data_IF_493148576884
#
_entry.id   IF_493148576884
#
_cell.length_a   1.000
_cell.length_b   1.000
_cell.length_c   1.000
_cell.angle_alpha   90.00
_cell.angle_beta   90.00
_cell.angle_gamma   90.00
#
_symmetry.space_group_name_H-M   'P 1'
#
loop_
_entity.id
_entity.type
_entity.pdbx_description
1 polymer ?
#
# COMPACT_ATOMS: atom_id res chain seq x y z
N UNK A 1 18.74 4.28 -14.82
CA UNK A 1 17.31 4.05 -13.80
C UNK A 1 16.62 3.45 -14.27
N UNK A 2 16.03 2.89 -12.84
CA UNK A 2 15.24 1.59 -13.83
C UNK A 2 15.15 0.40 -14.68
N UNK A 3 17.05 0.04 -14.75
CA UNK A 3 16.87 -0.64 -15.91
C UNK A 3 16.83 -2.15 -15.59
N UNK A 4 16.51 -2.57 -14.49
CA UNK A 4 16.24 -4.00 -14.62
C UNK A 4 15.03 -4.70 -14.21
N UNK A 5 14.27 -3.46 -14.39
CA UNK A 5 12.73 -3.84 -13.88
C UNK A 5 11.83 -2.79 -14.19
N UNK A 6 12.41 -1.94 -15.23
CA UNK A 6 11.02 -0.41 -15.45
C UNK A 6 10.76 0.46 -14.44
N UNK A 7 10.85 0.28 -13.10
CA UNK A 7 9.63 0.92 -12.41
C UNK A 7 8.10 0.32 -12.25
N UNK A 8 8.24 -1.17 -12.14
CA UNK A 8 6.84 -1.98 -12.23
C UNK A 8 6.45 -1.75 -10.41
N UNK A 9 6.20 -0.49 -10.09
CA UNK A 9 5.66 -0.14 -8.62
C UNK A 9 4.50 -0.06 -8.79
N UNK A 10 3.55 -0.21 -9.89
CA UNK A 10 2.11 -0.08 -9.95
C UNK A 10 1.48 -1.21 -10.59
N UNK A 11 0.70 -2.00 -9.62
CA UNK A 11 -0.26 -3.45 -10.59
C UNK A 11 -0.38 -2.99 -12.07
N UNK A 12 -1.72 -1.52 -11.82
CA UNK A 12 -1.97 -1.18 -12.94
C UNK A 12 -1.76 -0.85 -13.85
N UNK A 13 -0.30 -0.59 -13.64
CA UNK A 13 0.62 0.47 -14.80
C UNK A 13 1.32 -0.45 -15.68
N UNK A 14 1.56 -2.37 -15.36
CA UNK A 14 1.97 -2.97 -15.94
C UNK A 14 0.89 -4.04 -16.29
N UNK A 15 -0.08 -4.28 -15.39
CA UNK A 15 -1.38 -4.87 -16.31
C UNK A 15 -2.19 -4.50 -17.50
N UNK A 16 -2.58 -3.49 -17.15
CA UNK A 16 -3.32 -2.82 -18.13
C UNK A 16 -2.87 -3.03 -19.41
N UNK A 17 -1.64 -2.81 -20.04
CA UNK A 17 -0.68 -2.72 -21.26
C UNK A 17 -0.82 -3.66 -21.68
N UNK A 18 -0.44 -5.30 -20.84
CA UNK A 18 -0.37 -6.17 -20.53
C UNK A 18 -1.86 -7.37 -21.13
N UNK A 19 -2.83 -6.70 -20.30
CA UNK A 19 -4.05 -7.12 -21.41
C UNK A 19 -4.45 -6.72 -22.47
N UNK A 20 -4.25 -5.45 -22.60
CA UNK A 20 -4.10 -4.64 -24.10
C UNK A 20 -3.37 -5.67 -25.40
N UNK A 21 -1.92 -5.80 -24.71
CA UNK A 21 -1.41 -6.77 -25.88
C UNK A 21 -1.67 -8.15 -25.98
N UNK A 22 -2.33 -8.33 -25.40
CA UNK A 22 -3.06 -9.82 -25.02
C UNK A 22 -4.03 -10.14 -26.15
N UNK A 23 -4.86 -8.95 -26.32
CA UNK A 23 -5.88 -8.67 -26.92
C UNK A 23 -5.60 -8.22 -28.44
N UNK A 24 -4.83 -7.34 -28.66
CA UNK A 24 -4.14 -7.02 -29.69
C UNK A 24 -3.46 -8.27 -30.73
N UNK A 25 -3.50 -9.29 -30.33
CA UNK A 25 -2.77 -10.48 -30.97
C UNK A 25 -1.50 -10.49 -30.87
N UNK A 26 -0.70 -10.28 -29.99
CA UNK A 26 0.39 -10.77 -29.08
C UNK A 26 0.05 -11.49 -28.24
N UNK A 27 -0.98 -12.42 -28.34
CA UNK A 27 -1.76 -13.70 -27.66
C UNK A 27 -0.47 -14.02 -25.77
N UNK A 28 -0.27 -14.83 -25.80
CA UNK A 28 0.59 -15.52 -24.34
C UNK A 28 1.39 -15.02 -23.74
N UNK A 29 2.54 -14.76 -25.24
CA UNK A 29 3.83 -14.71 -25.20
C UNK A 29 3.82 -13.22 -23.52
N UNK A 30 3.04 -12.70 -24.14
CA UNK A 30 3.08 -11.50 -23.17
C UNK A 30 2.89 -11.87 -21.39
N UNK A 31 2.78 -12.92 -21.17
CA UNK A 31 2.44 -13.36 -19.65
C UNK A 31 3.51 -15.03 -19.84
N UNK A 32 4.35 -15.57 -20.74
CA UNK A 32 5.55 -16.12 -20.75
C UNK A 32 7.05 -15.26 -20.63
N UNK A 33 6.36 -14.06 -21.08
CA UNK A 33 8.16 -13.18 -21.21
C UNK A 33 8.58 -13.10 -20.29
N UNK A 34 10.00 -13.45 -19.74
CA UNK A 34 11.26 -13.10 -18.46
C UNK A 34 10.67 -14.26 -17.51
N UNK A 35 10.07 -15.41 -17.68
CA UNK A 35 9.73 -16.29 -17.28
C UNK A 35 8.73 -16.37 -16.28
N UNK A 36 7.66 -15.78 -16.89
CA UNK A 36 6.68 -15.44 -16.30
C UNK A 36 6.45 -13.84 -15.38
N UNK A 37 7.16 -13.24 -15.73
CA UNK A 37 7.28 -11.80 -15.22
C UNK A 37 6.17 -11.16 -15.02
N UNK A 38 5.14 -11.25 -14.98
CA UNK A 38 3.40 -10.91 -15.16
C UNK A 38 2.87 -10.58 -13.63
N UNK A 39 3.82 -11.52 -12.94
CA UNK A 39 2.88 -11.47 -11.42
C UNK A 39 3.97 -11.01 -10.64
N UNK A 40 5.14 -10.48 -10.68
CA UNK A 40 5.99 -9.62 -9.62
C UNK A 40 5.44 -8.20 -9.73
N UNK A 41 5.48 -7.53 -10.60
CA UNK A 41 4.82 -6.09 -10.26
C UNK A 41 2.87 -6.06 -9.96
N UNK A 42 2.54 -6.89 -9.55
CA UNK A 42 1.56 -7.16 -9.00
C UNK A 42 1.84 -7.50 -7.39
N UNK A 43 2.67 -8.73 -7.21
CA UNK A 43 2.58 -8.98 -5.77
C UNK A 43 3.56 -8.57 -5.27
N UNK A 44 5.11 -7.73 -5.96
CA UNK A 44 6.56 -7.15 -4.98
C UNK A 44 5.21 -5.62 -4.80
N UNK A 45 4.88 -5.16 -5.38
CA UNK A 45 4.49 -3.51 -4.76
C UNK A 45 3.27 -3.91 -3.90
N UNK A 46 2.94 -4.78 -3.60
CA UNK A 46 1.49 -4.93 -2.60
C UNK A 46 2.64 -5.24 -1.16
N UNK A 47 3.19 -5.79 -1.67
CA UNK A 47 4.53 -6.80 -0.43
C UNK A 47 5.15 -5.71 0.13
N UNK A 48 5.83 -4.81 -0.65
CA UNK A 48 6.47 -3.85 -0.54
C UNK A 48 5.60 -2.69 0.14
N UNK A 49 4.43 -2.67 -0.42
CA UNK A 49 3.80 -1.37 0.01
C UNK A 49 3.15 -1.71 1.66
N UNK A 50 3.28 -2.62 2.33
CA UNK A 50 2.71 -2.93 3.34
C UNK A 50 4.32 -2.91 3.96
N UNK A 51 5.06 -3.28 3.53
CA UNK A 51 6.37 -3.71 4.48
C UNK A 51 7.25 -1.66 4.81
N UNK A 52 6.80 -1.08 3.70
CA UNK A 52 7.07 0.02 3.44
C UNK A 52 6.17 0.96 4.41
N UNK A 53 4.70 0.33 4.75
CA UNK A 53 4.35 1.42 5.64
C UNK A 53 4.71 0.68 6.92
N UNK A 54 4.95 -0.31 7.55
CA UNK A 54 5.35 -0.66 8.90
C UNK A 54 6.65 0.18 9.21
N UNK A 55 7.93 0.35 8.33
CA UNK A 55 8.88 0.63 8.40
C UNK A 55 8.91 2.39 8.86
N UNK A 56 8.06 2.88 7.48
CA UNK A 56 7.72 4.00 8.09
C UNK A 56 7.55 4.84 9.58
N UNK A 57 6.11 3.61 9.92
CA UNK A 57 5.47 3.72 11.22
C UNK A 57 6.63 3.24 12.23
N UNK A 58 7.57 2.67 12.47
CA UNK A 58 8.24 2.32 12.97
C UNK A 58 9.52 3.10 13.20
N UNK A 59 9.76 3.76 12.38
CA UNK A 59 11.05 4.74 12.10
C UNK A 59 11.07 6.06 12.40
N UNK A 60 9.52 6.46 11.87
CA UNK A 60 9.07 7.67 11.62
C UNK A 60 7.96 8.11 13.11
N UNK A 61 6.66 7.69 12.67
CA UNK A 61 5.81 7.83 13.23
C UNK A 61 5.87 7.87 14.80
N UNK A 62 6.50 6.65 15.08
CA UNK A 62 6.61 6.18 16.57
C UNK A 62 8.06 6.81 17.40
N UNK A 63 8.49 8.36 16.47
CA UNK A 63 9.44 8.87 17.16
C UNK A 63 8.69 10.59 16.79
N UNK A 64 7.79 10.62 16.36
CA UNK A 64 6.73 12.12 16.65
C UNK A 64 6.23 12.07 17.56
N UNK A 65 6.23 13.38 18.07
CA UNK A 65 4.64 13.94 19.17
C UNK A 65 3.37 13.58 18.50
N UNK A 66 2.48 12.67 18.60
CA UNK A 66 1.12 12.69 18.80
C UNK A 66 0.67 13.81 18.54
N UNK A 67 0.08 13.69 17.07
CA UNK A 67 -0.63 14.91 16.76
C UNK A 67 -2.46 14.80 16.98
N UNK A 68 -2.71 16.53 17.34
CA UNK A 68 -4.03 16.30 17.99
C UNK A 68 -5.50 15.82 17.57
N UNK A 69 -4.87 15.09 16.02
CA UNK A 69 -5.77 14.36 14.91
C UNK A 69 -5.78 13.11 15.53
N UNK A 70 -4.46 12.43 15.68
CA UNK A 70 -4.22 10.82 16.29
C UNK A 70 -5.12 10.33 17.61
N UNK A 71 -5.27 11.68 18.49
CA UNK A 71 -5.34 11.67 19.77
C UNK A 71 -6.65 11.39 19.69
N UNK A 72 -7.50 12.58 18.78
CA UNK A 72 -8.90 12.11 18.40
C UNK A 72 -9.24 10.82 17.50
N UNK A 73 -8.40 10.28 16.62
CA UNK A 73 -8.90 8.91 16.34
C UNK A 73 -8.83 7.88 17.49
N UNK A 74 -7.81 7.97 18.12
CA UNK A 74 -7.99 6.88 19.27
C UNK A 74 -8.78 7.08 20.27
N UNK A 75 -9.41 8.24 20.79
CA UNK A 75 -10.71 8.39 21.53
C UNK A 75 -11.62 8.09 20.92
N UNK A 76 -12.09 8.16 19.82
CA UNK A 76 -13.23 8.14 19.00
C UNK A 76 -13.17 6.11 19.42
N UNK A 77 -12.23 5.91 18.72
CA UNK A 77 -12.00 3.70 18.55
C UNK A 77 -12.14 3.63 20.22
N UNK A 78 -12.23 4.44 21.61
CA UNK A 78 -12.08 4.06 22.77
C UNK A 78 -13.48 4.24 22.80
N UNK A 79 -14.21 5.06 22.41
CA UNK A 79 -15.79 5.55 22.77
C UNK A 79 -16.63 4.78 22.68
N UNK A 80 -16.70 3.98 21.12
CA UNK A 80 -17.65 2.84 20.80
C UNK A 80 -17.25 1.67 21.21
N UNK A 81 -15.91 1.04 22.15
CA UNK A 81 -15.52 0.41 23.31
C UNK A 81 -16.29 0.62 24.80
N UNK A 82 -16.12 1.70 25.33
CA UNK A 82 -16.90 2.20 26.67
C UNK A 82 -17.66 2.95 26.76
N UNK A 83 -18.72 2.64 27.32
CA UNK A 83 -19.44 4.19 27.93
C UNK A 83 -18.76 4.31 29.37
N UNK A 84 -18.05 5.35 29.57
CA UNK A 84 -17.13 5.80 30.92
C UNK A 84 -17.12 7.29 30.96
N UNK A 85 -17.98 8.28 32.22
CA UNK A 85 -17.88 9.41 32.58
C UNK A 85 -16.72 10.58 32.54
N UNK A 86 -15.82 10.21 31.56
CA UNK A 86 -14.48 11.24 31.92
C UNK A 86 -14.53 12.20 31.37
N UNK A 87 -15.43 12.48 30.08
CA UNK A 87 -15.26 13.43 29.09
C UNK A 87 -15.90 14.72 29.28
N UNK A 88 -15.79 15.12 30.44
CA UNK A 88 -16.73 16.75 30.67
C UNK A 88 -15.63 17.63 31.48
N UNK A 89 -14.25 17.23 31.57
CA UNK A 89 -13.57 18.28 32.23
C UNK A 89 -12.14 19.28 30.93
N UNK A 90 -12.49 19.13 30.02
CA UNK A 90 -11.50 19.85 29.25
C UNK A 90 -12.40 20.70 28.02
N UNK A 91 -13.67 21.63 27.88
CA UNK A 91 -13.68 22.81 27.74
C UNK A 91 -13.42 24.06 27.88
#
# INVERSE_FOLDING_TARGET
>A
MGSNSGYALNPARDFGPRLFTYIAGWGMDVFKAGGGWWWVPIVAPCVGALLGTLIYELMIEVHHPPTAAELQTSCLEVTEGKMGPECVKLA
#
